data_IF_957338448060
#
_entry.id   IF_957338448060
#
_cell.length_a   1.000
_cell.length_b   1.000
_cell.length_c   1.000
_cell.angle_alpha   90.00
_cell.angle_beta   90.00
_cell.angle_gamma   90.00
#
_symmetry.space_group_name_H-M   'P 1'
#
loop_
_entity.id
_entity.type
_entity.pdbx_description
1 polymer ?
#
# COMPACT_ATOMS: atom_id res chain seq x y z
N UNK A 1 40.09 34.10 -30.72
CA UNK A 1 38.78 33.94 -29.44
C UNK A 1 38.41 32.99 -29.21
N UNK A 2 38.76 32.33 -28.29
CA UNK A 2 38.26 30.96 -27.65
C UNK A 2 37.61 31.12 -26.76
N UNK A 3 36.27 30.41 -26.77
CA UNK A 3 34.81 30.51 -26.32
C UNK A 3 35.55 29.18 -25.50
N UNK A 4 35.12 29.60 -23.20
CA UNK A 4 35.82 28.87 -22.34
C UNK A 4 33.97 27.89 -22.68
N UNK A 5 34.38 26.55 -22.58
CA UNK A 5 33.45 25.48 -22.11
C UNK A 5 33.89 25.83 -20.64
N UNK A 6 32.38 25.97 -20.39
CA UNK A 6 31.81 25.80 -19.01
C UNK A 6 30.67 24.98 -18.95
N UNK A 7 32.10 23.69 -18.21
CA UNK A 7 31.46 22.36 -17.79
C UNK A 7 30.67 22.86 -16.02
N UNK A 8 29.45 22.55 -16.44
CA UNK A 8 28.52 22.48 -15.38
C UNK A 8 28.23 21.21 -14.24
N UNK A 9 29.67 20.82 -14.06
CA UNK A 9 29.51 19.42 -13.29
C UNK A 9 28.69 19.42 -12.61
N UNK A 10 27.80 19.58 -11.95
CA UNK A 10 26.33 19.25 -11.36
C UNK A 10 27.02 18.33 -10.42
N UNK A 11 26.95 18.06 -8.79
CA UNK A 11 27.72 16.50 -8.00
C UNK A 11 26.31 15.96 -7.86
N UNK A 12 26.40 15.15 -8.57
CA UNK A 12 25.28 13.86 -8.12
C UNK A 12 25.83 13.58 -6.51
N UNK A 13 24.80 13.97 -5.97
CA UNK A 13 24.79 13.89 -4.55
C UNK A 13 24.08 12.15 -4.12
N UNK A 14 25.44 11.65 -3.74
CA UNK A 14 25.38 10.18 -3.57
C UNK A 14 24.33 10.16 -2.64
N UNK A 15 23.25 9.66 -2.80
CA UNK A 15 21.95 9.11 -1.82
C UNK A 15 22.45 8.15 -0.40
N UNK A 16 21.82 8.28 0.09
CA UNK A 16 23.00 7.41 1.53
C UNK A 16 22.33 6.17 2.01
N UNK A 17 22.38 5.01 2.07
CA UNK A 17 22.56 3.73 1.99
C UNK A 17 20.99 4.08 2.63
N UNK A 18 20.53 4.00 3.60
CA UNK A 18 19.57 4.04 4.31
C UNK A 18 18.48 4.98 3.45
N UNK A 19 18.43 6.13 2.88
CA UNK A 19 17.92 6.63 1.78
C UNK A 19 17.40 6.06 0.42
N UNK A 20 18.33 5.21 0.30
CA UNK A 20 17.76 4.09 -1.09
C UNK A 20 17.17 3.39 -0.80
N UNK A 21 17.46 2.31 0.90
CA UNK A 21 16.83 1.28 1.33
C UNK A 21 15.06 1.93 1.55
N UNK A 22 14.67 3.03 2.01
CA UNK A 22 12.93 3.39 2.03
C UNK A 22 12.72 3.71 0.35
N UNK A 23 13.45 3.87 -0.42
CA UNK A 23 13.35 4.18 -1.75
C UNK A 23 12.90 2.85 -2.46
N UNK A 24 13.61 1.69 -2.00
CA UNK A 24 12.87 0.87 -2.53
C UNK A 24 11.88 -0.42 -1.83
N UNK A 25 11.64 -0.02 -0.45
CA UNK A 25 10.65 -0.16 0.10
C UNK A 25 9.32 0.24 -0.24
N UNK A 26 9.81 1.58 -0.56
CA UNK A 26 8.62 2.54 -1.17
C UNK A 26 7.71 1.92 -2.85
N UNK A 27 8.82 1.45 -4.05
CA UNK A 27 8.53 1.27 -4.56
C UNK A 27 8.12 -0.55 -4.52
N UNK A 28 8.94 -1.24 -3.71
CA UNK A 28 7.89 -2.71 -3.20
C UNK A 28 6.78 -2.56 -3.17
N UNK A 29 6.34 -1.72 -1.84
CA UNK A 29 4.71 -1.45 -1.43
C UNK A 29 3.80 -1.05 -2.08
N UNK A 30 3.95 -0.56 -3.63
CA UNK A 30 3.36 -0.18 -4.84
C UNK A 30 3.18 -1.56 -5.68
N UNK A 31 4.21 -1.82 -6.06
CA UNK A 31 4.77 -3.34 -7.02
C UNK A 31 3.65 -4.35 -6.07
N UNK A 32 4.16 -4.56 -4.81
CA UNK A 32 3.43 -5.76 -4.01
C UNK A 32 1.81 -5.60 -4.17
N UNK A 33 1.12 -4.33 -3.80
CA UNK A 33 0.17 -4.31 -4.13
C UNK A 33 -0.47 -4.03 -5.18
N UNK A 34 -0.42 -3.47 -6.12
CA UNK A 34 -0.64 -3.28 -7.22
C UNK A 34 -0.81 -5.08 -8.13
N UNK A 35 0.49 -6.07 -7.84
CA UNK A 35 0.63 -7.15 -8.28
C UNK A 35 0.56 -8.73 -7.48
N UNK A 36 0.28 -8.00 -6.13
CA UNK A 36 0.23 -9.19 -5.08
C UNK A 36 1.55 -9.53 -5.08
N UNK A 37 1.60 -10.88 -4.30
CA UNK A 37 3.08 -11.00 -3.72
C UNK A 37 3.48 -12.28 -4.92
N UNK A 38 2.51 -13.02 -5.37
CA UNK A 38 2.47 -13.70 -6.63
C UNK A 38 3.42 -13.19 -7.98
N UNK A 39 2.73 -12.38 -8.32
CA UNK A 39 3.04 -11.50 -9.68
C UNK A 39 3.79 -10.55 -9.62
N UNK A 40 4.49 -10.18 -8.83
CA UNK A 40 5.95 -9.30 -8.20
C UNK A 40 7.49 -10.19 -8.21
N UNK A 41 8.01 -9.66 -9.24
CA UNK A 41 9.23 -9.96 -8.94
C UNK A 41 10.42 -8.93 -8.24
N UNK A 42 11.40 -9.29 -8.15
CA UNK A 42 12.65 -8.45 -7.45
C UNK A 42 13.11 -7.45 -8.67
N UNK A 43 13.23 -7.47 -10.19
CA UNK A 43 13.42 -7.53 -11.29
C UNK A 43 12.18 -6.03 -10.88
N UNK A 44 11.62 -5.94 -10.95
CA UNK A 44 10.24 -4.87 -11.31
C UNK A 44 10.21 -3.88 -10.16
N UNK A 45 10.65 -4.74 -9.09
CA UNK A 45 10.77 -3.63 -7.86
C UNK A 45 11.87 -2.88 -7.92
N UNK A 46 12.99 -3.22 -8.47
CA UNK A 46 14.33 -2.78 -8.93
C UNK A 46 14.14 -1.77 -9.97
N UNK A 47 13.39 -1.83 -10.99
CA UNK A 47 12.59 -1.20 -11.86
C UNK A 47 12.07 0.36 -11.23
N UNK A 48 10.97 -0.08 -10.57
CA UNK A 48 10.09 0.67 -9.91
C UNK A 48 10.81 1.84 -8.66
N UNK A 49 11.62 1.32 -8.26
CA UNK A 49 12.76 1.91 -7.21
C UNK A 49 14.30 2.40 -7.95
N UNK A 50 14.41 2.57 -9.34
CA UNK A 50 15.66 3.05 -10.17
C UNK A 50 16.76 2.45 -9.58
N UNK A 51 17.07 1.16 -9.46
CA UNK A 51 18.03 0.60 -9.05
C UNK A 51 18.40 -0.81 -9.55
N UNK A 52 19.17 -1.74 -9.31
CA UNK A 52 19.79 -3.04 -10.38
C UNK A 52 19.19 -3.77 -9.25
N UNK A 53 18.46 -5.08 -10.27
CA UNK A 53 18.13 -6.19 -9.10
C UNK A 53 19.13 -6.76 -8.34
N UNK A 54 20.57 -6.66 -8.41
CA UNK A 54 21.90 -7.11 -7.69
C UNK A 54 21.70 -6.38 -6.46
N UNK A 55 21.39 -5.33 -6.66
CA UNK A 55 20.99 -4.49 -5.33
C UNK A 55 20.00 -4.88 -4.62
N UNK A 56 18.89 -4.96 -4.99
CA UNK A 56 17.79 -5.21 -4.00
C UNK A 56 17.88 -6.80 -3.38
N UNK A 57 18.40 -7.55 -3.78
CA UNK A 57 18.35 -8.95 -3.61
C UNK A 57 19.79 -8.93 -2.22
N UNK A 58 20.67 -8.04 -2.90
CA UNK A 58 21.82 -8.02 -1.59
C UNK A 58 21.20 -7.23 -0.41
N UNK A 59 20.63 -6.12 -0.56
CA UNK A 59 19.99 -5.52 0.49
C UNK A 59 19.22 -6.24 1.11
N UNK A 60 17.75 -6.79 0.95
CA UNK A 60 17.13 -8.02 1.33
C UNK A 60 16.79 -9.45 1.23
N UNK A 61 18.26 -10.12 0.68
CA UNK A 61 18.12 -11.29 0.62
C UNK A 61 16.97 -11.93 -0.79
N UNK A 62 15.94 -12.25 0.19
CA UNK A 62 14.67 -12.92 -0.60
C UNK A 62 13.28 -12.09 -1.50
N UNK A 63 12.80 -11.74 -2.25
CA UNK A 63 11.12 -11.75 -2.03
C UNK A 63 10.40 -11.88 -0.75
N UNK A 64 10.81 -12.69 -0.74
CA UNK A 64 9.91 -12.78 0.72
C UNK A 64 10.01 -12.28 1.88
N UNK A 65 11.40 -12.31 2.29
CA UNK A 65 12.24 -11.23 3.34
C UNK A 65 11.46 -9.55 3.29
N UNK A 66 11.96 -9.07 1.66
CA UNK A 66 11.55 -7.83 0.97
C UNK A 66 9.74 -7.51 1.34
N UNK A 67 9.25 -8.29 0.92
CA UNK A 67 7.53 -8.82 1.34
C UNK A 67 7.15 -8.37 3.03
N UNK A 68 8.04 -9.42 3.41
CA UNK A 68 7.74 -9.22 5.36
C UNK A 68 7.91 -7.70 5.76
N UNK A 69 9.15 -7.19 5.03
CA UNK A 69 9.31 -6.02 5.89
C UNK A 69 8.79 -4.69 5.05
N UNK A 70 8.00 -5.00 4.10
CA UNK A 70 7.20 -4.13 3.57
C UNK A 70 5.57 -4.62 4.72
N UNK A 71 5.05 -5.08 5.11
CA UNK A 71 4.03 -5.84 5.90
C UNK A 71 4.40 -5.21 7.08
N UNK A 72 5.84 -5.20 7.72
CA UNK A 72 5.98 -4.39 8.80
C UNK A 72 5.83 -3.17 8.77
N UNK A 73 6.24 -2.43 8.01
CA UNK A 73 6.05 -1.04 7.49
C UNK A 73 5.14 -0.03 7.02
N UNK A 74 4.04 -1.47 6.23
CA UNK A 74 2.73 -1.12 6.30
C UNK A 74 1.77 -0.87 7.56
N UNK A 75 2.01 -2.33 8.75
CA UNK A 75 1.58 -2.29 9.91
C UNK A 75 2.01 -0.93 10.44
N UNK A 76 3.70 -0.79 10.56
CA UNK A 76 3.64 0.39 11.39
C UNK A 76 3.08 1.54 10.60
N UNK A 77 2.72 1.98 9.52
CA UNK A 77 2.14 3.36 9.05
C UNK A 77 0.95 3.31 9.62
N UNK A 78 0.08 2.36 9.40
CA UNK A 78 -1.27 2.10 9.61
C UNK A 78 -1.33 2.28 11.36
N UNK A 79 -0.53 1.88 11.91
CA UNK A 79 -0.36 1.80 13.76
C UNK A 79 -0.89 3.95 13.92
N UNK A 80 0.90 3.90 13.32
CA UNK A 80 1.06 5.71 13.08
C UNK A 80 -0.18 6.23 13.02
N UNK A 81 -0.59 6.28 11.90
CA UNK A 81 -1.88 7.15 11.71
C UNK A 81 -3.18 6.74 12.70
N UNK A 82 -3.14 5.55 12.87
CA UNK A 82 -4.63 5.19 14.03
C UNK A 82 -4.51 6.40 15.34
N UNK A 83 -2.90 5.82 15.73
CA UNK A 83 -1.97 6.79 17.08
C UNK A 83 -2.72 8.50 17.27
N UNK A 84 -1.88 8.92 15.60
CA UNK A 84 -2.37 10.51 15.93
C UNK A 84 -3.35 10.40 15.15
N UNK A 85 -4.51 10.09 14.67
CA UNK A 85 -5.93 9.98 15.09
C UNK A 85 -6.36 9.57 16.30
N UNK A 86 -5.87 8.89 17.38
CA UNK A 86 -6.13 9.07 18.39
C UNK A 86 -5.81 10.56 19.53
N UNK A 87 -5.28 10.82 19.10
CA UNK A 87 -4.04 11.87 20.05
C UNK A 87 -5.21 13.17 19.42
N UNK A 88 -5.56 13.65 18.48
CA UNK A 88 -6.51 14.65 18.54
C UNK A 88 -7.31 15.24 19.45
N UNK A 89 -7.23 16.22 19.89
CA UNK A 89 -8.12 16.93 20.79
C UNK A 89 -9.54 17.61 19.56
N UNK A 90 -9.69 16.80 19.40
CA UNK A 90 -11.62 16.67 18.88
C UNK A 90 -12.93 16.17 19.36
N UNK A 91 -14.05 17.04 19.56
CA UNK A 91 -15.58 16.46 19.46
C UNK A 91 -15.83 15.06 19.01
N UNK A 92 -15.28 14.92 17.69
CA UNK A 92 -15.65 13.78 17.00
C UNK A 92 -15.31 12.63 17.38
N UNK A 93 -16.37 11.22 17.67
CA UNK A 93 -16.27 10.17 18.50
C UNK A 93 -14.70 9.35 17.57
N UNK A 94 -13.66 8.42 18.41
CA UNK A 94 -12.75 8.24 18.24
C UNK A 94 -12.84 7.48 16.63
N UNK A 95 -13.65 6.28 17.40
CA UNK A 95 -13.98 5.13 16.14
C UNK A 95 -14.04 5.94 14.69
N UNK A 96 -14.78 7.08 14.38
CA UNK A 96 -14.76 8.69 13.34
C UNK A 96 -13.73 8.65 12.73
N UNK A 97 -12.52 9.34 13.80
CA UNK A 97 -11.42 9.72 13.30
C UNK A 97 -10.22 8.63 13.21
N UNK A 98 -10.59 7.65 13.66
CA UNK A 98 -9.69 6.49 13.29
C UNK A 98 -10.15 5.77 11.57
N UNK A 99 -11.10 5.85 11.66
CA UNK A 99 -12.06 5.57 10.39
C UNK A 99 -11.95 6.65 9.32
N UNK A 100 -11.60 7.28 9.60
CA UNK A 100 -11.20 8.81 8.58
C UNK A 100 -9.52 8.19 8.07
N UNK A 101 -8.85 8.42 9.46
CA UNK A 101 -7.56 8.04 9.17
C UNK A 101 -6.87 6.66 7.93
N UNK A 102 -8.07 5.78 8.68
CA UNK A 102 -7.99 4.18 7.95
C UNK A 102 -8.35 4.63 6.29
N UNK A 103 -8.38 5.35 6.20
CA UNK A 103 -9.90 5.61 4.75
C UNK A 103 -8.60 6.67 4.15
N UNK A 104 -7.95 7.42 5.01
CA UNK A 104 -6.88 8.26 4.11
C UNK A 104 -5.33 7.41 3.70
N UNK A 105 -5.29 6.56 4.14
CA UNK A 105 -4.44 5.53 4.21
C UNK A 105 -4.34 4.91 2.68
N UNK A 106 -5.78 4.71 2.15
CA UNK A 106 -5.63 4.34 0.75
C UNK A 106 -5.13 5.32 -0.10
N UNK A 107 -4.64 6.38 -0.06
CA UNK A 107 -3.83 7.61 -0.89
C UNK A 107 -2.59 7.11 -0.88
N UNK A 108 -1.95 6.33 0.09
CA UNK A 108 -0.92 5.86 -0.13
C UNK A 108 -1.10 4.45 -0.83
N UNK A 109 -0.36 4.59 -1.98
CA UNK A 109 -0.29 3.28 -3.03
C UNK A 109 0.35 2.45 -2.70
N UNK A 110 -0.72 0.80 -2.78
CA UNK A 110 -0.14 -0.26 -2.37
C UNK A 110 -0.44 -0.40 -0.56
N UNK A 111 -0.30 0.31 0.00
CA UNK A 111 -0.58 -0.27 1.45
C UNK A 111 -1.32 -0.95 2.30
N UNK A 112 -2.65 -1.24 1.81
CA UNK A 112 -3.73 -1.62 2.53
C UNK A 112 -3.91 -2.71 1.50
N UNK A 113 -3.32 -2.30 0.18
CA UNK A 113 -3.29 -3.99 -0.82
C UNK A 113 -2.13 -5.08 -0.44
N UNK A 114 -0.97 -4.42 0.16
CA UNK A 114 0.17 -5.79 0.42
C UNK A 114 -0.34 -6.27 1.82
N UNK A 115 -0.96 -5.30 2.69
CA UNK A 115 -1.47 -6.05 3.86
C UNK A 115 -2.85 -7.00 3.20
N UNK A 116 -3.59 -6.89 2.72
CA UNK A 116 -4.79 -7.90 2.26
C UNK A 116 -3.64 -9.15 1.55
N UNK A 117 -2.77 -8.45 0.85
CA UNK A 117 -2.11 -9.84 0.33
C UNK A 117 -1.02 -10.39 1.13
N UNK A 118 -0.62 -10.28 2.24
CA UNK A 118 -0.53 -11.26 3.00
C UNK A 118 -1.36 -11.48 4.01
N UNK A 119 -2.56 -10.91 4.16
CA UNK A 119 -3.65 -12.25 5.40
C UNK A 119 -4.13 -13.10 4.05
N UNK A 120 -4.02 -13.24 2.77
CA UNK A 120 -4.19 -14.14 1.95
C UNK A 120 -3.15 -14.94 1.69
N UNK A 121 -2.10 -14.57 2.41
CA UNK A 121 -0.77 -15.59 2.48
C UNK A 121 -0.66 -16.23 3.67
N UNK A 122 -1.81 -16.43 4.64
CA UNK A 122 -1.94 -16.93 5.59
C UNK A 122 -1.30 -18.44 6.42
N UNK A 123 -1.48 -18.77 5.25
CA UNK A 123 -0.83 -20.50 5.38
C UNK A 123 0.61 -20.26 4.80
N UNK A 124 1.15 -19.63 4.33
CA UNK A 124 2.19 -19.43 3.83
C UNK A 124 4.00 -19.64 5.09
N UNK A 125 4.37 -20.31 5.32
CA UNK A 125 5.48 -20.37 6.12
C UNK A 125 6.09 -19.04 6.83
N UNK A 126 6.77 -18.42 5.91
CA UNK A 126 7.03 -16.83 6.18
C UNK A 126 6.36 -15.92 6.27
N UNK A 127 5.55 -15.59 5.76
CA UNK A 127 4.59 -14.68 5.90
C UNK A 127 3.28 -14.66 6.02
N UNK A 128 3.21 -15.99 6.46
CA UNK A 128 2.06 -16.13 7.32
C UNK A 128 1.57 -15.98 9.06
N UNK A 129 3.22 -16.18 9.54
CA UNK A 129 3.05 -15.74 10.91
C UNK A 129 3.13 -14.07 11.09
N UNK A 130 3.46 -13.42 10.66
CA UNK A 130 4.11 -12.35 10.20
C UNK A 130 2.48 -11.32 9.81
N UNK A 131 1.84 -11.79 9.19
CA UNK A 131 0.25 -11.37 8.84
C UNK A 131 -0.77 -11.50 9.84
N UNK A 132 -0.56 -12.94 10.74
CA UNK A 132 -1.30 -12.69 12.00
C UNK A 132 -1.08 -11.95 12.56
N UNK A 133 -0.06 -12.04 13.54
CA UNK A 133 0.41 -11.22 14.40
C UNK A 133 0.12 -9.44 14.04
N UNK A 134 0.44 -9.11 12.98
CA UNK A 134 -0.14 -7.94 12.14
C UNK A 134 -1.41 -7.58 12.32
N UNK A 135 -2.17 -8.40 12.20
CA UNK A 135 -3.61 -8.53 12.04
C UNK A 135 -3.82 -8.04 13.69
N UNK A 136 -3.78 -8.81 14.64
CA UNK A 136 -4.02 -9.12 15.97
C UNK A 136 -3.47 -7.88 16.78
N UNK A 137 -1.83 -7.15 16.08
CA UNK A 137 -1.83 -6.02 16.87
C UNK A 137 -2.52 -5.02 16.19
N UNK A 138 -3.53 -4.90 15.10
CA UNK A 138 -4.17 -3.67 14.88
C UNK A 138 -5.30 -3.89 15.50
N UNK A 139 -6.00 -5.56 16.07
CA UNK A 139 -6.88 -5.34 17.10
C UNK A 139 -6.88 -5.29 18.96
N UNK A 140 -5.15 -5.51 19.04
CA UNK A 140 -5.06 -5.16 20.24
C UNK A 140 -4.72 -3.59 20.59
N UNK A 141 -4.25 -2.69 19.50
CA UNK A 141 -5.05 -1.30 19.55
C UNK A 141 -6.38 -0.86 19.92
N UNK A 142 -6.89 -1.21 19.02
CA UNK A 142 -8.72 -0.85 18.93
C UNK A 142 -8.94 -1.22 20.42
N UNK A 143 -8.40 -2.67 20.86
CA UNK A 143 -8.82 -2.94 22.66
C UNK A 143 -8.25 -2.08 23.33
N UNK A 144 -6.68 -1.92 23.39
CA UNK A 144 -6.07 -1.23 24.65
C UNK A 144 -5.77 0.14 24.75
N UNK A 145 -5.62 0.43 23.39
CA UNK A 145 -5.10 1.55 22.91
C UNK A 145 -6.62 2.75 22.78
N UNK A 146 -7.58 2.13 21.78
CA UNK A 146 -8.58 2.84 21.60
C UNK A 146 -10.04 2.98 22.18
N UNK A 147 -9.69 1.95 23.21
CA UNK A 147 -10.92 1.45 24.33
C UNK A 147 -12.26 0.76 23.70
N UNK A 148 -11.96 0.27 22.35
CA UNK A 148 -13.11 -0.30 22.00
C UNK A 148 -14.17 -1.48 22.42
N UNK A 149 -15.11 -2.05 23.00
CA UNK A 149 -15.46 -2.79 22.89
C UNK A 149 -14.92 -4.34 21.99
N UNK A 150 -15.40 -5.50 22.28
CA UNK A 150 -14.97 -6.40 21.26
C UNK A 150 -15.35 -6.34 20.01
N UNK A 151 -17.68 -5.80 20.36
CA UNK A 151 -18.25 -5.83 19.31
C UNK A 151 -17.54 -4.64 18.08
N UNK A 152 -17.63 -3.28 19.36
CA UNK A 152 -16.84 -1.97 17.93
C UNK A 152 -16.21 -2.42 17.51
N UNK A 153 -14.89 -3.55 17.77
CA UNK A 153 -13.82 -3.67 17.22
C UNK A 153 -13.79 -4.86 16.11
N UNK A 154 -14.46 -5.47 16.27
CA UNK A 154 -15.47 -6.60 14.82
C UNK A 154 -15.70 -5.89 13.86
N UNK A 155 -16.84 -4.76 14.61
CA UNK A 155 -17.30 -3.85 13.19
C UNK A 155 -16.45 -3.09 12.44
N UNK A 156 -15.29 -2.57 13.18
CA UNK A 156 -14.17 -1.86 12.64
C UNK A 156 -13.41 -2.56 11.82
N UNK A 157 -13.07 -4.00 12.05
CA UNK A 157 -12.30 -4.90 11.22
C UNK A 157 -13.14 -5.40 10.03
N UNK A 158 -14.74 -5.37 10.19
CA UNK A 158 -15.42 -5.86 8.90
C UNK A 158 -15.37 -4.43 7.99
N UNK A 159 -15.38 -3.54 8.43
CA UNK A 159 -15.57 -2.03 8.04
C UNK A 159 -14.23 -2.11 7.16
N UNK A 160 -13.38 -2.07 7.69
CA UNK A 160 -11.66 -2.07 6.93
C UNK A 160 -11.67 -3.35 6.03
N UNK A 161 -11.88 -4.11 6.08
CA UNK A 161 -12.16 -5.41 4.94
C UNK A 161 -12.74 -5.43 4.21
N UNK A 162 -13.86 -4.40 4.01
CA UNK A 162 -14.61 -4.04 3.14
C UNK A 162 -13.88 -3.13 2.18
N UNK A 163 -13.43 -2.03 2.99
CA UNK A 163 -13.03 -1.29 2.21
C UNK A 163 -11.59 -1.44 1.70
N UNK A 164 -11.01 -2.20 2.06
CA UNK A 164 -9.95 -3.19 1.36
C UNK A 164 -10.58 -4.02 0.14
N UNK A 165 -11.53 -4.49 0.29
CA UNK A 165 -12.42 -5.67 -1.18
C UNK A 165 -12.69 -4.52 -1.76
N UNK A 166 -13.41 -3.46 -1.96
CA UNK A 166 -13.47 -2.38 -2.70
C UNK A 166 -12.52 -1.98 -3.64
N UNK A 167 -11.70 -1.46 -2.56
CA UNK A 167 -10.29 -1.14 -3.12
C UNK A 167 -9.68 -2.42 -4.36
N UNK A 168 -9.11 -3.28 -4.05
CA UNK A 168 -8.80 -4.12 -4.79
C UNK A 168 -9.53 -4.95 -5.84
N UNK A 169 -11.18 -4.43 -5.95
CA UNK A 169 -11.88 -4.80 -6.83
C UNK A 169 -11.89 -3.28 -7.67
N UNK A 170 -11.37 -1.97 -7.61
CA UNK A 170 -11.27 -1.20 -8.23
C UNK A 170 -13.01 -0.33 -8.40
N UNK A 171 -13.54 -1.12 -7.04
CA UNK A 171 -15.38 -0.62 -7.29
C UNK A 171 -15.62 1.04 -7.63
N UNK A 172 -14.27 2.02 -7.10
CA UNK A 172 -14.84 3.48 -7.87
C UNK A 172 -14.45 3.68 -9.65
N UNK A 173 -14.03 2.72 -10.70
CA UNK A 173 -14.33 1.99 -11.84
C UNK A 173 -16.00 2.21 -12.27
N UNK A 174 -16.61 1.50 -11.36
CA UNK A 174 -17.89 1.41 -11.08
C UNK A 174 -18.65 2.48 -10.93
N UNK A 175 -18.30 3.59 -10.02
CA UNK A 175 -19.37 4.31 -9.65
C UNK A 175 -20.45 5.30 -10.48
N UNK A 176 -20.49 5.29 -11.73
CA UNK A 176 -21.10 6.24 -12.76
C UNK A 176 -22.07 5.32 -13.95
N UNK A 177 -21.27 3.92 -13.63
CA UNK A 177 -21.89 2.90 -14.87
C UNK A 177 -22.73 1.52 -13.74
N UNK A 178 -22.88 1.80 -12.55
CA UNK A 178 -23.79 1.09 -11.79
C UNK A 178 -23.93 1.48 -10.44
N UNK A 179 -25.54 1.67 -10.40
CA UNK A 179 -26.04 2.25 -9.33
C UNK A 179 -25.79 1.56 -7.98
N UNK A 180 -26.06 0.35 -8.13
CA UNK A 180 -25.25 -0.27 -6.28
C UNK A 180 -24.01 -0.42 -6.25
N UNK A 181 -23.10 -0.08 -7.25
CA UNK A 181 -21.70 0.59 -6.77
C UNK A 181 -21.57 1.75 -6.22
N UNK A 182 -22.29 2.96 -7.00
CA UNK A 182 -22.77 3.78 -6.29
C UNK A 182 -22.91 4.41 -4.90
N UNK A 183 -24.23 3.25 -4.69
CA UNK A 183 -24.74 3.21 -3.40
C UNK A 183 -23.98 2.84 -2.45
N UNK A 184 -23.65 1.75 -2.82
CA UNK A 184 -22.18 1.06 -1.84
C UNK A 184 -21.23 2.04 -1.31
N UNK A 185 -20.52 2.42 -2.55
CA UNK A 185 -19.27 3.50 -2.02
C UNK A 185 -19.73 5.05 -1.42
N UNK A 186 -20.98 5.47 -1.72
CA UNK A 186 -21.33 6.45 -1.20
C UNK A 186 -21.62 5.93 0.61
N UNK A 187 -22.05 4.40 1.12
CA UNK A 187 -22.72 4.12 1.94
C UNK A 187 -20.82 3.82 3.11
N UNK A 188 -20.34 3.50 2.41
CA UNK A 188 -18.86 3.09 2.56
C UNK A 188 -17.78 4.06 2.86
N UNK A 189 -17.97 5.61 2.05
CA UNK A 189 -17.17 6.60 1.90
C UNK A 189 -17.44 7.90 2.06
N UNK A 190 -18.81 8.21 3.53
CA UNK A 190 -19.32 9.25 3.31
C UNK A 190 -19.21 10.59 3.14
N UNK A 191 -17.52 10.73 3.46
CA UNK A 191 -16.72 12.34 3.75
C UNK A 191 -15.11 12.12 2.74
N UNK A 192 -15.10 10.72 1.97
CA UNK A 192 -13.69 10.55 1.43
C UNK A 192 -14.27 9.87 0.15
N UNK A 193 -15.15 10.00 -0.15
CA UNK A 193 -15.73 9.61 -1.68
C UNK A 193 -15.23 9.58 -3.00
N UNK A 194 -15.04 11.27 -2.81
CA UNK A 194 -13.99 12.01 -3.99
C UNK A 194 -12.40 12.04 -3.68
N UNK A 195 -12.11 11.63 -2.48
CA UNK A 195 -10.69 11.27 -2.62
C UNK A 195 -10.78 9.55 -2.71
N UNK A 196 -11.39 8.42 -2.43
CA UNK A 196 -11.60 7.17 -3.45
C UNK A 196 -11.49 7.57 -5.01
N UNK A 197 -12.13 8.09 -5.24
CA UNK A 197 -12.53 8.58 -6.50
C UNK A 197 -11.63 9.18 -7.95
N UNK A 198 -10.39 9.91 -7.14
CA UNK A 198 -9.41 10.63 -7.28
C UNK A 198 -8.04 9.32 -7.60
N UNK A 199 -8.03 8.76 -6.54
CA UNK A 199 -7.11 7.56 -6.35
C UNK A 199 -6.92 6.25 -7.79
N UNK A 200 -8.23 6.49 -7.93
CA UNK A 200 -8.45 5.23 -9.23
C UNK A 200 -7.64 5.56 -10.38
N UNK A 201 -6.47 4.56 -10.92
CA UNK A 201 -5.52 4.61 -11.54
C UNK A 201 -6.39 4.31 -13.07
N UNK A 202 -5.62 5.34 -14.11
CA UNK A 202 -5.97 5.09 -15.48
C UNK A 202 -5.70 4.20 -16.00
N UNK A 203 -6.56 3.44 -16.27
CA UNK A 203 -6.47 2.01 -17.47
C UNK A 203 -5.40 2.04 -18.84
N UNK A 204 -4.70 3.04 -18.88
CA UNK A 204 -4.14 3.36 -19.95
C UNK A 204 -2.21 2.50 -19.43
N UNK A 205 -1.99 2.07 -18.33
CA UNK A 205 -0.73 1.90 -18.24
C UNK A 205 -0.79 -0.19 -18.24
N UNK A 206 -1.49 -0.66 -17.74
CA UNK A 206 -2.00 -1.87 -17.94
C UNK A 206 -1.73 -2.69 -19.20
N UNK A 207 -1.78 -1.89 -19.99
CA UNK A 207 -2.00 -2.50 -21.66
C UNK A 207 -0.65 -2.08 -22.50
N UNK A 208 0.19 -1.19 -21.86
CA UNK A 208 1.42 -1.48 -22.22
C UNK A 208 2.48 -2.14 -21.82
N UNK A 209 2.01 -2.73 -20.55
CA UNK A 209 3.49 -3.66 -19.69
C UNK A 209 2.70 -5.25 -20.67
N UNK A 210 1.65 -6.09 -20.87
CA UNK A 210 1.22 -6.67 -21.41
C UNK A 210 1.38 -7.18 -22.29
N UNK A 211 1.81 -6.24 -23.68
CA UNK A 211 1.76 -6.16 -25.33
C UNK A 211 3.32 -6.88 -25.67
N UNK A 212 4.43 -6.84 -25.04
CA UNK A 212 5.65 -7.12 -25.24
C UNK A 212 6.51 -8.80 -25.56
N UNK A 213 5.46 -9.78 -25.26
CA UNK A 213 5.60 -10.67 -25.46
C UNK A 213 4.94 -12.19 -26.11
N UNK A 214 4.66 -11.47 -27.11
CA UNK A 214 4.43 -12.66 -28.51
C UNK A 214 4.25 -12.15 -29.90
N UNK A 215 6.19 -12.96 -29.81
CA UNK A 215 6.37 -12.95 -31.51
C UNK A 215 6.73 -14.91 -31.11
N UNK A 216 6.86 -15.17 -32.18
CA UNK A 216 7.35 -16.39 -33.32
C UNK A 216 7.81 -17.76 -32.22
N UNK A 217 6.46 -18.90 -32.03
CA UNK A 217 7.41 -19.88 -33.16
C UNK A 217 6.45 -20.57 -34.07
N UNK A 218 7.27 -19.95 -35.46
CA UNK A 218 6.84 -21.09 -35.84
C UNK A 218 7.76 -22.37 -36.67
#
# INVERSE_FOLDING_TARGET
>A
MSVPETDTDVPVTRMRAGERRELILDAAMRVFGDHGYVGTTTAEIARAGAVSQPYVVRMFGTKEKLFVEVVHRALDTLLAAFRAALAEDSEVPVSRRIGLAYVGLAAHRGLLLSLMHAFVLGGDSGVGPVAREGFLRVYRFLRDEAGFTVDESQNFLSGGMLINTMIGLRMTDEFDRDPSARELLTAAFPEKLDLMRSLTMPTADFAAASGSGGESLA
#
